data_IF_123213493012
#
_entry.id   IF_123213493012
#
_cell.length_a   1.000
_cell.length_b   1.000
_cell.length_c   1.000
_cell.angle_alpha   90.00
_cell.angle_beta   90.00
_cell.angle_gamma   90.00
#
_symmetry.space_group_name_H-M   'P 1'
#
loop_
_entity.id
_entity.type
_entity.pdbx_description
1 polymer ?
#
# COMPACT_ATOMS: atom_id res chain seq x y z
N UNK A 1 15.71 -23.14 -17.03
CA UNK A 1 16.58 -22.41 -15.87
C UNK A 1 17.34 -20.92 -15.81
N UNK A 2 17.99 -20.11 -15.50
CA UNK A 2 18.61 -18.97 -15.63
C UNK A 2 19.42 -18.30 -14.74
N UNK A 3 20.92 -18.66 -14.74
CA UNK A 3 21.78 -17.81 -14.03
C UNK A 3 22.28 -16.39 -14.09
N UNK A 4 22.26 -15.83 -13.01
CA UNK A 4 22.16 -14.56 -13.05
C UNK A 4 23.15 -13.88 -11.67
N UNK A 5 23.79 -12.86 -11.31
CA UNK A 5 24.38 -12.36 -9.76
C UNK A 5 23.48 -12.25 -8.96
N UNK A 6 22.16 -11.57 -8.79
CA UNK A 6 21.00 -10.79 -8.66
C UNK A 6 20.13 -10.89 -9.30
N UNK A 7 18.92 -11.79 -8.38
CA UNK A 7 17.61 -11.68 -8.79
C UNK A 7 16.64 -10.53 -7.84
N UNK A 8 16.07 -9.97 -8.31
CA UNK A 8 14.87 -8.90 -7.83
C UNK A 8 13.57 -9.52 -8.07
N UNK A 9 12.98 -9.47 -6.99
CA UNK A 9 11.68 -10.30 -7.09
C UNK A 9 10.47 -8.51 -6.66
N UNK A 10 9.57 -8.37 -7.89
CA UNK A 10 9.31 -7.19 -7.62
C UNK A 10 9.68 -5.99 -8.36
N UNK A 11 9.07 -5.10 -9.28
CA UNK A 11 9.06 -3.78 -9.58
C UNK A 11 8.52 -2.50 -9.22
N UNK A 12 8.39 -2.54 -8.42
CA UNK A 12 7.31 -1.56 -7.91
C UNK A 12 8.85 -0.38 -7.70
N UNK A 13 8.42 0.73 -7.22
CA UNK A 13 9.61 1.79 -6.31
C UNK A 13 10.71 1.72 -6.06
N UNK A 14 10.86 0.12 -5.19
CA UNK A 14 11.94 -0.19 -4.24
C UNK A 14 12.60 -1.13 -5.31
N UNK A 15 12.11 -1.87 -6.04
CA UNK A 15 12.57 -2.97 -7.34
C UNK A 15 13.00 -1.78 -8.20
N UNK A 16 12.45 -0.96 -8.97
CA UNK A 16 13.01 0.00 -9.82
C UNK A 16 14.33 0.86 -9.53
N UNK A 17 14.19 1.14 -8.28
CA UNK A 17 15.74 1.66 -7.84
C UNK A 17 16.72 1.05 -7.45
N UNK A 18 16.37 -0.54 -7.22
CA UNK A 18 17.36 -1.45 -6.89
C UNK A 18 17.91 -1.75 -8.54
N UNK A 19 17.26 -1.76 -9.61
CA UNK A 19 17.67 -2.16 -10.78
C UNK A 19 18.74 -1.15 -11.40
N UNK A 20 18.60 0.12 -10.77
CA UNK A 20 19.40 1.41 -11.57
C UNK A 20 20.47 1.63 -10.73
N UNK A 21 19.99 1.08 -9.23
CA UNK A 21 21.61 0.90 -8.46
C UNK A 21 22.91 -0.51 -9.19
N UNK A 22 21.87 -1.71 -9.45
CA UNK A 22 22.46 -2.60 -9.73
C UNK A 22 23.43 -2.14 -10.83
N UNK A 23 22.50 -1.39 -12.60
CA UNK A 23 23.05 -0.85 -13.41
C UNK A 23 24.40 0.09 -13.23
N UNK A 24 24.27 0.70 -11.98
CA UNK A 24 25.23 1.54 -11.97
C UNK A 24 26.22 1.01 -10.94
N UNK A 25 25.99 -0.15 -10.60
CA UNK A 25 27.36 -1.20 -10.18
C UNK A 25 27.87 -2.10 -10.82
N UNK A 26 27.56 -1.81 -12.31
CA UNK A 26 28.19 -2.67 -13.38
C UNK A 26 27.52 -3.84 -14.35
N UNK A 27 26.37 -4.07 -13.13
CA UNK A 27 25.59 -5.07 -13.70
C UNK A 27 24.95 -5.12 -15.02
N UNK A 28 24.48 -5.82 -15.90
CA UNK A 28 23.80 -5.41 -16.70
C UNK A 28 21.87 -6.22 -16.88
N UNK A 29 21.15 -5.94 -17.08
CA UNK A 29 19.60 -6.36 -17.03
C UNK A 29 19.38 -7.76 -17.58
N UNK A 30 18.80 -8.41 -17.56
CA UNK A 30 19.45 -9.94 -18.17
C UNK A 30 20.23 -11.02 -18.50
N UNK A 31 22.07 -10.52 -17.56
CA UNK A 31 22.63 -11.36 -17.20
C UNK A 31 23.18 -10.80 -15.95
N UNK A 32 23.40 -9.99 -15.51
CA UNK A 32 23.87 -9.73 -14.20
C UNK A 32 23.11 -9.85 -13.17
N UNK A 33 21.74 -9.50 -13.67
CA UNK A 33 21.05 -9.43 -12.89
C UNK A 33 19.05 -9.79 -13.43
N UNK A 34 18.68 -10.43 -13.17
CA UNK A 34 16.91 -10.43 -13.51
C UNK A 34 15.94 -9.68 -12.44
N UNK A 35 15.22 -9.03 -13.21
CA UNK A 35 14.03 -8.51 -12.16
C UNK A 35 12.10 -9.26 -12.82
N UNK A 36 12.04 -10.06 -11.73
CA UNK A 36 10.78 -10.47 -11.98
C UNK A 36 9.44 -9.83 -11.22
N UNK A 37 8.26 -9.74 -11.96
CA UNK A 37 7.09 -8.84 -11.50
C UNK A 37 6.12 -9.67 -11.85
N UNK A 38 5.27 -9.51 -10.99
CA UNK A 38 3.73 -10.66 -11.20
C UNK A 38 2.66 -10.03 -11.83
N UNK A 39 2.71 -8.41 -11.64
CA UNK A 39 1.66 -7.20 -12.36
C UNK A 39 1.76 -7.34 -13.75
N UNK A 40 0.23 -7.00 -14.20
CA UNK A 40 0.50 -7.01 -15.71
C UNK A 40 1.37 -5.87 -16.59
N UNK A 41 1.51 -4.70 -15.82
CA UNK A 41 2.57 -3.92 -16.70
C UNK A 41 3.16 -3.05 -15.31
N UNK A 42 3.74 -2.40 -15.58
CA UNK A 42 4.48 -0.86 -14.90
C UNK A 42 3.64 -0.59 -13.88
N UNK A 43 4.19 0.35 -12.82
CA UNK A 43 3.50 0.97 -11.82
C UNK A 43 3.27 0.08 -10.61
N UNK A 44 3.61 -1.08 -10.21
CA UNK A 44 2.94 -1.53 -8.70
C UNK A 44 1.83 -1.75 -8.22
N UNK A 45 2.02 -1.22 -7.09
CA UNK A 45 0.94 -0.65 -6.53
C UNK A 45 -0.11 0.01 -7.05
N UNK A 46 0.59 1.32 -7.81
CA UNK A 46 -0.32 2.48 -7.94
C UNK A 46 -1.38 1.91 -9.45
N UNK A 47 -1.09 0.84 -10.25
CA UNK A 47 -2.09 0.65 -11.33
C UNK A 47 -2.90 0.14 -10.69
N UNK A 48 -3.86 -0.19 -9.38
CA UNK A 48 -4.30 -0.83 -8.74
C UNK A 48 -5.19 0.32 -8.23
N UNK A 49 -4.64 1.35 -7.89
CA UNK A 49 -5.38 2.42 -7.07
C UNK A 49 -7.04 3.15 -8.01
N UNK A 50 -7.87 3.71 -7.01
CA UNK A 50 -9.06 4.49 -7.19
C UNK A 50 -8.70 5.15 -8.31
N UNK A 51 -9.68 5.38 -9.24
CA UNK A 51 -9.59 6.18 -9.96
C UNK A 51 -9.58 7.88 -9.50
N UNK A 52 -9.97 8.18 -8.85
CA UNK A 52 -10.20 9.45 -7.92
C UNK A 52 -9.21 9.76 -6.69
N UNK A 53 -8.37 8.80 -7.04
CA UNK A 53 -7.19 9.35 -6.01
C UNK A 53 -5.83 10.44 -7.24
N UNK A 54 -5.87 11.35 -7.01
CA UNK A 54 -5.51 12.23 -8.18
C UNK A 54 -4.02 12.46 -7.79
N UNK A 55 -3.19 13.19 -8.54
CA UNK A 55 -1.58 13.54 -8.09
C UNK A 55 -1.92 15.13 -7.02
N UNK A 56 -3.02 15.61 -7.10
CA UNK A 56 -3.03 16.84 -5.80
C UNK A 56 -3.64 16.03 -4.60
N UNK A 57 -4.60 15.18 -4.49
CA UNK A 57 -4.65 13.98 -3.21
C UNK A 57 -3.66 13.14 -2.70
N UNK A 58 -3.15 12.58 -3.59
CA UNK A 58 -1.75 11.33 -2.83
C UNK A 58 -0.95 11.97 -2.09
N UNK A 59 -0.25 11.51 -1.52
CA UNK A 59 0.77 11.72 -0.32
C UNK A 59 2.05 11.56 -0.75
N UNK A 60 2.48 12.24 -2.09
CA UNK A 60 3.40 12.81 -2.54
C UNK A 60 3.34 11.13 -3.52
N UNK A 61 4.59 11.70 -4.65
CA UNK A 61 5.19 10.44 -5.40
C UNK A 61 6.47 10.91 -5.84
N UNK A 62 7.35 9.84 -4.78
CA UNK A 62 8.84 9.92 -4.79
C UNK A 62 9.12 9.83 -6.00
N UNK A 63 10.36 11.11 -6.70
CA UNK A 63 11.71 10.59 -7.66
C UNK A 63 12.02 8.94 -7.67
N UNK A 64 12.14 8.49 -8.51
CA UNK A 64 13.43 7.35 -8.58
C UNK A 64 14.58 8.04 -8.81
N UNK A 65 15.84 7.00 -8.34
CA UNK A 65 16.87 7.61 -8.73
C UNK A 65 17.48 8.07 -10.41
N UNK A 66 17.60 9.01 -10.48
CA UNK A 66 18.19 9.27 -12.17
C UNK A 66 17.18 9.73 -13.11
N UNK A 67 15.87 9.77 -12.54
CA UNK A 67 14.68 10.46 -13.16
C UNK A 67 13.49 11.46 -12.17
N UNK A 68 13.38 12.33 -12.40
CA UNK A 68 12.20 12.82 -12.07
C UNK A 68 10.90 12.87 -12.54
N UNK A 69 9.92 12.60 -11.41
CA UNK A 69 8.32 12.06 -11.95
C UNK A 69 7.51 13.38 -12.71
N UNK A 70 8.20 14.58 -12.42
CA UNK A 70 7.68 16.11 -13.32
C UNK A 70 8.27 16.19 -14.38
N UNK A 71 8.77 15.23 -14.90
CA UNK A 71 9.88 14.52 -16.13
C UNK A 71 8.90 13.83 -17.28
N UNK A 72 7.49 13.45 -16.24
CA UNK A 72 6.95 12.53 -17.25
C UNK A 72 5.33 13.04 -17.12
N UNK A 73 5.18 14.33 -16.50
CA UNK A 73 3.76 14.95 -16.44
C UNK A 73 3.70 15.99 -17.64
N UNK A 74 2.67 15.89 -17.83
CA UNK A 74 2.13 17.03 -19.03
C UNK A 74 1.76 18.44 -18.21
N UNK A 75 1.34 19.38 -18.95
CA UNK A 75 0.28 20.20 -18.54
C UNK A 75 -0.99 20.06 -18.19
N UNK A 76 -1.53 19.03 -17.78
CA UNK A 76 -2.32 18.72 -17.01
C UNK A 76 -2.53 19.29 -15.67
N UNK A 77 -3.86 19.57 -15.03
CA UNK A 77 -4.15 20.34 -13.66
C UNK A 77 -3.78 18.77 -13.08
N UNK A 78 -2.69 18.99 -11.57
CA UNK A 78 -2.73 17.58 -10.81
C UNK A 78 -4.26 17.26 -10.00
N UNK A 79 -5.25 17.76 -10.32
CA UNK A 79 -6.76 17.29 -9.70
C UNK A 79 -7.00 16.87 -10.60
N UNK A 80 -7.24 16.93 -12.20
CA UNK A 80 -7.47 16.18 -13.22
C UNK A 80 -6.58 14.48 -13.60
N UNK A 81 -5.52 14.82 -13.04
CA UNK A 81 -4.74 13.37 -13.08
C UNK A 81 -4.58 12.30 -12.14
N UNK A 82 -4.99 11.43 -12.77
CA UNK A 82 -5.00 10.22 -11.65
C UNK A 82 -3.62 9.51 -11.68
N UNK A 83 -3.96 9.41 -10.38
CA UNK A 83 -2.60 8.80 -9.85
C UNK A 83 -2.01 7.20 -10.55
N UNK A 84 -3.09 6.73 -10.79
CA UNK A 84 -3.40 5.28 -10.90
C UNK A 84 -2.65 4.99 -12.56
N UNK A 85 -2.95 5.99 -13.39
CA UNK A 85 -2.47 6.42 -14.84
C UNK A 85 -1.31 6.98 -14.72
N UNK A 86 -0.77 8.34 -14.02
CA UNK A 86 0.43 9.30 -13.91
C UNK A 86 1.73 8.64 -13.84
N UNK A 87 1.81 7.17 -12.38
CA UNK A 87 3.07 6.77 -11.81
C UNK A 87 3.35 5.48 -12.68
N UNK A 88 2.29 4.97 -13.31
CA UNK A 88 2.30 3.68 -14.51
C UNK A 88 2.90 4.10 -15.54
N UNK A 89 2.81 5.06 -16.08
CA UNK A 89 3.33 6.08 -17.07
C UNK A 89 4.46 5.87 -16.74
N UNK A 90 5.12 6.74 -15.76
CA UNK A 90 6.40 7.13 -15.50
C UNK A 90 7.15 5.73 -14.68
N UNK A 91 6.76 4.55 -14.12
CA UNK A 91 7.50 3.81 -14.06
C UNK A 91 7.67 3.03 -15.58
N UNK A 92 7.20 2.83 -16.62
CA UNK A 92 7.64 2.89 -17.76
C UNK A 92 8.53 3.19 -18.42
N UNK A 93 8.41 4.55 -18.54
CA UNK A 93 9.46 5.44 -18.73
C UNK A 93 10.92 5.57 -18.34
N UNK A 94 10.52 5.10 -17.20
CA UNK A 94 11.52 4.56 -16.35
C UNK A 94 12.56 3.48 -16.62
N UNK A 95 11.47 2.29 -16.69
CA UNK A 95 12.10 0.77 -16.87
C UNK A 95 12.47 0.88 -18.59
N UNK A 96 12.08 2.02 -19.43
CA UNK A 96 12.33 1.83 -20.94
C UNK A 96 13.76 2.91 -20.71
N UNK A 97 14.19 3.86 -20.35
CA UNK A 97 15.23 4.53 -19.96
C UNK A 97 16.26 3.99 -19.59
N UNK A 98 16.15 3.13 -18.57
CA UNK A 98 17.35 2.59 -18.11
C UNK A 98 17.49 1.16 -18.22
N UNK A 99 16.46 0.47 -19.57
CA UNK A 99 16.74 -0.94 -20.21
C UNK A 99 16.42 -1.87 -18.76
N UNK A 100 15.88 -1.72 -17.89
CA UNK A 100 15.75 -2.76 -17.01
C UNK A 100 15.09 -4.11 -17.39
N UNK A 101 14.47 -4.38 -18.34
CA UNK A 101 14.36 -5.37 -19.21
C UNK A 101 13.07 -6.12 -17.58
N UNK A 102 12.42 -5.90 -17.10
CA UNK A 102 11.59 -6.35 -16.48
C UNK A 102 10.49 -7.91 -17.15
N UNK A 103 10.59 -8.83 -16.46
CA UNK A 103 10.00 -10.15 -16.95
C UNK A 103 8.58 -9.97 -16.15
N UNK A 104 7.18 -9.52 -16.80
CA UNK A 104 5.86 -9.81 -16.24
C UNK A 104 4.90 -10.72 -17.65
N UNK A 105 3.90 -11.35 -16.85
CA UNK A 105 3.93 -11.40 -15.42
C UNK A 105 4.54 -12.71 -14.96
N UNK A 106 5.48 -12.31 -13.62
CA UNK A 106 5.98 -13.35 -13.33
C UNK A 106 5.90 -13.84 -11.53
N UNK A 107 5.40 -14.77 -11.39
CA UNK A 107 5.20 -14.84 -9.93
C UNK A 107 6.16 -15.83 -9.42
N UNK A 108 6.79 -15.03 -8.26
CA UNK A 108 7.55 -15.78 -7.80
C UNK A 108 7.06 -16.68 -6.56
N UNK A 109 6.76 -18.10 -6.20
CA UNK A 109 6.07 -18.96 -5.29
C UNK A 109 6.80 -19.18 -4.20
N UNK A 110 8.32 -19.12 -4.43
CA UNK A 110 9.30 -19.74 -3.59
C UNK A 110 10.64 -19.52 -3.75
N UNK A 111 11.56 -19.19 -2.59
CA UNK A 111 12.90 -18.74 -2.66
C UNK A 111 13.16 -20.11 -1.80
N UNK A 112 14.27 -21.06 -2.18
CA UNK A 112 15.37 -21.95 -1.44
C UNK A 112 16.86 -21.66 -1.50
N UNK A 113 17.37 -21.48 -0.30
CA UNK A 113 18.64 -21.92 -0.14
C UNK A 113 18.86 -23.10 -1.00
N UNK A 114 20.25 -22.56 -1.61
CA UNK A 114 20.84 -23.54 -2.26
C UNK A 114 22.42 -23.17 -2.33
N UNK A 115 23.23 -23.37 -1.26
CA UNK A 115 24.40 -22.47 -1.08
C UNK A 115 25.57 -23.08 -2.34
N UNK A 116 26.22 -22.60 -2.97
CA UNK A 116 26.46 -21.00 -2.63
C UNK A 116 25.10 -20.20 -3.59
N UNK A 117 24.13 -20.51 -3.83
CA UNK A 117 22.59 -19.65 -4.34
C UNK A 117 22.10 -19.82 -3.66
N UNK A 118 20.74 -18.76 -4.32
CA UNK A 118 19.24 -18.89 -3.93
C UNK A 118 18.56 -19.25 -5.50
N UNK A 119 18.01 -19.93 -5.07
CA UNK A 119 16.55 -20.98 -6.28
C UNK A 119 15.58 -20.04 -6.04
N UNK A 120 15.32 -19.68 -6.88
CA UNK A 120 14.00 -18.45 -7.11
C UNK A 120 12.92 -19.08 -8.11
N UNK A 121 11.91 -19.57 -7.94
CA UNK A 121 10.89 -20.43 -8.38
C UNK A 121 9.74 -19.49 -9.01
N UNK A 122 8.90 -19.47 -9.92
CA UNK A 122 8.22 -18.73 -10.52
C UNK A 122 7.32 -19.81 -11.82
N UNK A 123 6.85 -20.57 -11.52
CA UNK A 123 6.19 -21.36 -12.45
C UNK A 123 6.89 -22.77 -12.95
N UNK A 124 7.48 -22.13 -14.47
CA UNK A 124 8.59 -23.25 -15.13
C UNK A 124 9.87 -22.11 -15.14
N UNK A 125 9.55 -21.02 -14.40
CA UNK A 125 11.18 -20.13 -14.03
C UNK A 125 11.50 -20.13 -13.26
N UNK A 126 12.60 -20.87 -13.42
CA UNK A 126 13.63 -20.65 -12.51
C UNK A 126 14.66 -20.22 -12.46
N UNK A 127 14.72 -19.20 -11.36
CA UNK A 127 16.40 -18.54 -11.50
C UNK A 127 17.66 -19.07 -10.27
N UNK A 128 18.76 -19.35 -10.88
CA UNK A 128 19.47 -19.07 -9.74
C UNK A 128 20.46 -17.89 -9.33
N UNK A 129 20.13 -17.68 -8.34
CA UNK A 129 20.76 -16.23 -8.16
C UNK A 129 22.01 -16.04 -6.70
N UNK A 130 23.17 -15.38 -7.04
CA UNK A 130 24.17 -15.36 -5.83
C UNK A 130 23.47 -14.62 -4.81
N UNK A 131 22.76 -13.43 -5.33
CA UNK A 131 22.23 -12.41 -4.35
C UNK A 131 20.39 -12.18 -4.71
N UNK A 132 19.67 -11.68 -3.40
CA UNK A 132 18.50 -11.78 -3.39
C UNK A 132 17.95 -10.43 -2.81
N UNK A 133 17.42 -9.45 -3.99
CA UNK A 133 16.48 -8.34 -3.67
C UNK A 133 14.89 -8.49 -3.62
N UNK A 134 14.39 -8.93 -2.32
CA UNK A 134 12.97 -8.96 -1.93
C UNK A 134 12.23 -7.51 -2.23
N UNK A 135 11.46 -7.46 -3.50
CA UNK A 135 10.76 -5.38 -3.42
C UNK A 135 9.36 -5.72 -3.60
N UNK A 136 8.50 -7.09 -3.02
CA UNK A 136 7.23 -7.43 -3.58
C UNK A 136 6.56 -6.45 -2.75
N UNK A 137 6.93 -5.59 -1.68
CA UNK A 137 5.81 -4.35 -1.33
C UNK A 137 4.99 -5.15 -0.17
N UNK A 138 3.55 -4.55 -0.13
CA UNK A 138 2.67 -4.98 1.23
C UNK A 138 1.18 -5.32 -0.37
N UNK A 139 0.87 -4.48 -1.51
CA UNK A 139 -0.45 -4.88 -2.13
C UNK A 139 -1.21 -5.95 -2.02
N UNK A 140 -0.20 -7.06 -2.09
CA UNK A 140 -0.95 -8.14 -2.24
C UNK A 140 -1.76 -8.86 -0.87
N UNK A 141 -1.08 -8.50 0.31
CA UNK A 141 -1.48 -8.93 1.47
C UNK A 141 -2.65 -7.73 2.34
N UNK A 142 -3.59 -7.58 1.63
CA UNK A 142 -4.53 -6.29 2.41
C UNK A 142 -5.22 -7.22 4.10
N UNK A 143 -5.35 -6.55 4.86
CA UNK A 143 -5.19 -7.07 6.49
C UNK A 143 -6.60 -6.63 6.96
N UNK A 144 -7.41 -7.62 7.18
CA UNK A 144 -8.83 -7.60 7.55
C UNK A 144 -8.93 -8.23 8.95
N UNK A 145 -8.67 -7.48 10.24
CA UNK A 145 -9.05 -8.24 11.53
C UNK A 145 -10.26 -9.04 11.24
N UNK A 146 -10.00 -10.17 12.20
CA UNK A 146 -11.20 -10.92 12.32
C UNK A 146 -12.41 -10.08 13.68
N UNK A 147 -13.20 -10.17 13.62
CA UNK A 147 -14.09 -9.76 14.53
C UNK A 147 -15.36 -10.94 14.86
N UNK A 148 -15.67 -11.24 15.70
CA UNK A 148 -16.65 -12.03 16.30
C UNK A 148 -18.41 -12.11 15.26
N UNK A 149 -18.74 -12.85 14.47
CA UNK A 149 -19.75 -12.45 13.74
C UNK A 149 -19.81 -12.00 12.60
N UNK A 150 -18.38 -11.84 11.75
CA UNK A 150 -17.92 -11.34 10.39
C UNK A 150 -18.29 -12.32 9.25
N UNK A 151 -18.09 -13.33 9.10
CA UNK A 151 -18.83 -14.13 8.57
C UNK A 151 -20.25 -14.48 8.53
N UNK A 152 -21.21 -13.68 9.58
CA UNK A 152 -22.90 -13.44 9.03
C UNK A 152 -22.85 -12.45 8.87
N UNK A 153 -22.28 -11.69 8.68
CA UNK A 153 -22.59 -10.65 8.33
C UNK A 153 -23.48 -10.41 6.54
N UNK A 154 -24.62 -9.85 6.87
CA UNK A 154 -25.57 -9.94 5.16
C UNK A 154 -25.00 -9.08 4.04
N UNK A 155 -24.07 -7.73 4.57
CA UNK A 155 -23.97 -6.81 3.78
C UNK A 155 -22.45 -7.13 3.02
N UNK A 156 -22.17 -6.48 2.27
CA UNK A 156 -21.05 -6.15 1.51
C UNK A 156 -19.71 -5.71 2.63
N UNK A 157 -18.64 -6.52 2.71
CA UNK A 157 -17.33 -6.38 3.22
C UNK A 157 -16.21 -6.20 2.03
N UNK A 158 -15.58 -5.49 2.09
CA UNK A 158 -14.45 -5.04 1.26
C UNK A 158 -13.01 -4.56 2.00
N UNK A 159 -12.29 -4.31 1.78
CA UNK A 159 -10.74 -3.91 1.92
C UNK A 159 -10.77 -2.94 0.71
N UNK A 160 -9.81 -1.71 1.30
CA UNK A 160 -9.85 -0.39 0.73
C UNK A 160 -8.79 -0.87 -0.98
N UNK A 161 -8.56 -1.89 -1.05
CA UNK A 161 -7.95 -2.61 -2.15
C UNK A 161 -8.75 -2.77 -3.58
N UNK A 162 -10.32 -3.02 -2.72
CA UNK A 162 -11.35 -3.87 -3.83
C UNK A 162 -12.50 -1.98 -3.92
N UNK A 163 -12.22 -1.23 -3.19
CA UNK A 163 -12.88 0.35 -3.58
C UNK A 163 -12.33 0.65 -4.84
N UNK A 164 -13.45 0.94 -5.89
CA UNK A 164 -13.63 1.98 -7.22
C UNK A 164 -13.82 3.18 -7.31
N UNK A 165 -15.47 3.52 -6.52
CA UNK A 165 -16.20 4.63 -6.83
C UNK A 165 -16.63 4.77 -5.49
N UNK A 166 -17.56 6.08 -4.60
CA UNK A 166 -18.32 6.44 -3.80
C UNK A 166 -19.59 5.74 -4.52
N UNK A 167 -19.88 5.82 -5.81
CA UNK A 167 -21.40 5.76 -6.38
C UNK A 167 -21.69 4.35 -6.58
N UNK A 168 -20.60 3.33 -6.19
CA UNK A 168 -21.35 2.38 -5.41
C UNK A 168 -21.57 2.13 -4.07
N UNK A 169 -22.18 2.86 -3.35
CA UNK A 169 -22.67 2.97 -2.05
C UNK A 169 -24.07 3.52 -1.96
N UNK A 170 -24.33 4.32 -3.03
CA UNK A 170 -25.30 4.98 -3.10
C UNK A 170 -26.77 4.73 -2.37
N UNK A 171 -27.39 5.44 -1.14
CA UNK A 171 -28.40 4.71 -0.83
C UNK A 171 -27.96 3.87 0.86
N UNK A 172 -26.70 2.88 1.21
CA UNK A 172 -26.74 2.55 2.02
C UNK A 172 -25.48 3.33 2.83
N UNK A 173 -25.33 2.56 4.42
CA UNK A 173 -24.64 3.15 5.35
C UNK A 173 -23.54 2.29 5.21
N UNK A 174 -21.92 3.07 5.39
CA UNK A 174 -20.90 2.64 5.29
C UNK A 174 -20.18 2.71 6.52
N UNK A 175 -19.62 1.82 7.02
CA UNK A 175 -18.97 1.58 8.40
C UNK A 175 -17.58 1.80 7.79
N UNK A 176 -16.59 2.92 7.93
CA UNK A 176 -15.22 2.92 7.64
C UNK A 176 -14.53 2.79 8.83
N UNK A 177 -13.21 1.51 8.69
CA UNK A 177 -12.74 0.93 9.46
C UNK A 177 -11.75 1.46 9.43
N UNK A 178 -10.61 2.36 10.32
CA UNK A 178 -9.07 2.49 9.95
C UNK A 178 -8.56 3.64 10.50
N UNK A 179 -7.62 3.96 10.64
CA UNK A 179 -7.17 6.00 11.42
C UNK A 179 -5.94 5.97 10.22
N UNK A 180 -5.60 5.57 9.20
CA UNK A 180 -5.32 6.27 8.18
C UNK A 180 -5.42 6.84 7.09
N UNK A 181 -4.75 7.58 6.00
CA UNK A 181 -5.11 8.05 5.27
C UNK A 181 -6.17 7.94 4.47
N UNK A 182 -5.89 6.51 3.88
CA UNK A 182 -7.20 6.31 3.08
C UNK A 182 -8.20 6.12 3.51
N UNK A 183 -8.38 5.72 5.25
CA UNK A 183 -9.88 5.99 5.71
C UNK A 183 -10.25 7.07 5.19
N UNK A 184 -9.59 8.52 5.98
CA UNK A 184 -10.36 9.76 5.70
C UNK A 184 -10.67 10.05 4.05
N UNK A 185 -9.66 9.76 3.23
CA UNK A 185 -9.78 10.07 1.51
C UNK A 185 -11.44 9.45 1.19
N UNK A 186 -11.46 7.69 1.82
CA UNK A 186 -12.74 7.45 1.29
C UNK A 186 -13.90 7.79 1.97
N UNK A 187 -13.66 8.05 3.27
CA UNK A 187 -14.82 8.91 3.81
C UNK A 187 -14.90 10.30 3.70
N UNK A 188 -14.28 10.85 3.15
CA UNK A 188 -14.52 12.44 2.19
C UNK A 188 -15.54 12.21 1.24
N UNK A 189 -14.67 11.20 0.27
CA UNK A 189 -15.75 11.02 -1.29
C UNK A 189 -17.09 10.20 -0.73
N UNK A 190 -17.36 9.18 -0.04
CA UNK A 190 -18.20 8.31 0.05
C UNK A 190 -19.49 8.93 1.09
N UNK A 191 -18.89 9.73 2.22
CA UNK A 191 -19.78 10.92 2.49
C UNK A 191 -20.63 11.90 1.85
N UNK A 192 -20.08 12.16 0.57
CA UNK A 192 -20.92 12.87 -0.37
C UNK A 192 -21.68 12.37 -1.26
N UNK A 193 -22.09 10.77 -1.23
CA UNK A 193 -22.64 10.33 -1.69
C UNK A 193 -24.20 9.68 -0.93
N UNK A 194 -23.41 9.01 0.72
CA UNK A 194 -23.99 8.52 1.36
C UNK A 194 -23.56 8.32 2.95
N UNK A 195 -24.53 8.19 3.63
CA UNK A 195 -24.36 8.36 5.15
C UNK A 195 -22.97 7.19 5.94
N UNK A 196 -22.24 7.48 6.40
CA UNK A 196 -21.24 6.87 7.50
C UNK A 196 -20.59 7.02 8.54
N UNK A 197 -20.41 5.97 8.85
CA UNK A 197 -19.54 5.81 10.11
C UNK A 197 -18.14 5.35 10.54
N UNK A 198 -17.08 6.53 11.07
CA UNK A 198 -16.22 6.30 10.95
C UNK A 198 -15.61 5.64 12.47
N UNK A 199 -14.89 4.25 12.45
CA UNK A 199 -14.60 3.54 13.30
C UNK A 199 -12.91 3.37 13.67
N UNK A 200 -12.49 3.61 14.91
CA UNK A 200 -11.04 3.10 14.43
C UNK A 200 -10.40 2.87 15.83
N UNK A 201 -9.60 1.88 16.24
CA UNK A 201 -8.73 1.55 17.37
C UNK A 201 -8.51 2.86 18.47
N UNK A 202 -7.76 3.63 18.00
CA UNK A 202 -7.03 4.89 18.64
C UNK A 202 -7.61 6.00 17.90
N UNK A 203 -7.80 7.35 18.51
CA UNK A 203 -8.22 8.49 18.11
C UNK A 203 -6.83 9.21 16.90
N UNK A 204 -7.15 9.39 15.82
CA UNK A 204 -6.47 9.75 15.08
C UNK A 204 -5.78 11.58 15.64
N UNK A 205 -4.53 11.53 15.45
CA UNK A 205 -3.82 12.96 15.55
C UNK A 205 -4.36 13.72 14.39
N UNK A 206 -4.80 15.15 13.87
CA UNK A 206 -4.76 15.48 12.91
C UNK A 206 -3.48 16.34 13.32
N UNK A 207 -3.16 17.06 12.06
CA UNK A 207 -1.85 18.17 12.13
C UNK A 207 -2.18 19.30 10.89
N UNK A 208 -2.33 20.75 11.21
CA UNK A 208 -2.61 21.88 10.53
C UNK A 208 -1.40 22.22 9.46
N UNK A 209 0.10 21.56 9.89
CA UNK A 209 1.30 22.40 9.22
C UNK A 209 1.56 20.96 8.10
N UNK A 210 2.07 20.87 6.79
CA UNK A 210 2.51 20.24 5.89
C UNK A 210 3.71 19.38 6.84
N UNK A 211 3.69 18.43 6.37
CA UNK A 211 4.59 17.36 6.29
C UNK A 211 6.12 17.71 5.76
N UNK A 212 7.16 18.66 6.29
CA UNK A 212 8.32 18.68 5.60
C UNK A 212 9.75 17.59 6.14
N UNK A 213 10.91 18.03 5.11
CA UNK A 213 11.87 17.14 5.49
C UNK A 213 12.55 17.14 6.94
N UNK A 214 12.14 17.90 8.15
CA UNK A 214 12.44 18.09 9.26
C UNK A 214 11.18 17.19 9.93
N UNK A 215 10.06 17.41 9.61
CA UNK A 215 9.26 16.21 10.58
C UNK A 215 9.61 14.64 9.98
N UNK A 216 9.52 14.67 8.33
CA UNK A 216 10.17 13.21 7.98
C UNK A 216 11.41 12.90 8.70
N UNK A 217 12.66 13.42 9.11
CA UNK A 217 13.88 13.27 9.51
C UNK A 217 13.15 12.59 10.84
N UNK A 218 12.52 13.31 11.88
CA UNK A 218 12.12 12.97 12.86
C UNK A 218 10.91 11.32 13.35
N UNK A 219 10.22 11.25 11.72
CA UNK A 219 9.23 10.52 11.67
C UNK A 219 10.64 9.16 12.15
N UNK A 220 11.41 8.75 10.47
CA UNK A 220 11.88 7.99 10.84
C UNK A 220 12.66 7.46 11.64
N UNK A 221 13.35 8.68 12.72
CA UNK A 221 14.19 8.55 13.84
C UNK A 221 13.30 7.64 14.98
N UNK A 222 12.33 8.35 15.27
CA UNK A 222 11.01 7.32 15.83
C UNK A 222 10.90 6.06 15.70
N UNK A 223 10.33 5.85 14.42
CA UNK A 223 10.57 4.56 13.91
C UNK A 223 11.59 3.60 14.15
N UNK A 224 13.31 3.97 13.93
CA UNK A 224 14.31 3.59 13.89
C UNK A 224 14.54 3.20 16.06
N UNK A 225 14.00 4.34 16.89
CA UNK A 225 14.17 4.19 17.77
C UNK A 225 13.49 2.77 18.66
N UNK A 226 11.85 2.38 17.91
CA UNK A 226 11.22 1.61 18.36
C UNK A 226 11.65 -0.14 17.61
N UNK A 227 12.39 0.27 16.69
CA UNK A 227 12.84 -1.03 16.25
C UNK A 227 14.15 -1.69 16.80
N UNK A 228 14.85 -0.55 17.21
CA UNK A 228 16.18 -0.56 18.08
C UNK A 228 15.74 -1.11 20.11
N UNK A 229 14.30 -0.46 19.94
CA UNK A 229 14.06 -1.28 21.30
C UNK A 229 13.53 -2.60 20.90
N UNK A 230 13.45 -3.44 19.95
CA UNK A 230 12.90 -4.50 19.62
C UNK A 230 11.12 -4.73 19.72
N UNK A 231 10.95 -3.34 19.36
CA UNK A 231 9.75 -3.11 19.13
C UNK A 231 9.27 -3.01 17.41
N UNK A 232 7.98 -3.61 17.00
CA UNK A 232 7.37 -3.73 15.82
C UNK A 232 7.18 -2.30 15.64
N UNK A 233 7.71 -1.88 14.06
CA UNK A 233 7.63 -0.56 13.54
C UNK A 233 6.61 -0.16 13.72
N UNK A 234 6.18 1.07 14.44
CA UNK A 234 5.15 1.31 13.96
C UNK A 234 4.46 1.59 12.07
N UNK A 235 3.11 1.96 12.39
CA UNK A 235 2.26 3.08 10.99
C UNK A 235 3.12 4.32 10.76
N UNK A 236 3.64 4.76 9.36
CA UNK A 236 3.37 6.13 9.66
C UNK A 236 3.12 7.13 9.82
N UNK A 237 1.67 6.94 9.60
CA UNK A 237 0.65 8.04 10.21
C UNK A 237 0.81 7.94 11.92
N UNK A 238 0.93 6.70 12.46
CA UNK A 238 0.92 7.18 14.05
C UNK A 238 2.35 7.76 14.41
N UNK A 239 3.13 8.13 13.74
CA UNK A 239 4.10 9.13 14.25
C UNK A 239 3.86 10.40 13.13
N UNK A 240 3.68 10.64 12.15
CA UNK A 240 3.05 11.77 11.15
C UNK A 240 2.40 12.46 11.62
N UNK A 241 1.20 11.78 11.98
CA UNK A 241 -0.89 12.30 12.07
C UNK A 241 -0.76 12.70 10.44
N UNK A 242 -2.35 12.86 10.30
CA UNK A 242 -2.99 12.98 9.54
C UNK A 242 -2.58 15.18 9.13
N UNK A 243 -2.94 15.12 7.65
CA UNK A 243 -3.15 16.41 6.97
C UNK A 243 -4.21 16.76 7.21
N UNK A 244 -4.63 17.80 7.54
CA UNK A 244 -6.26 18.30 8.13
C UNK A 244 -6.44 19.63 6.17
N UNK A 245 -6.12 18.28 5.06
CA UNK A 245 -6.59 19.36 3.68
C UNK A 245 -8.07 19.97 3.80
N UNK A 246 -8.33 21.51 3.08
CA UNK A 246 -9.21 21.70 2.77
C UNK A 246 -10.46 20.79 2.31
N UNK A 247 -10.65 19.61 1.64
CA UNK A 247 -11.51 18.70 1.49
C UNK A 247 -11.91 18.06 3.10
N UNK A 248 -10.92 17.89 3.20
CA UNK A 248 -10.80 16.62 5.00
C UNK A 248 -11.38 17.89 6.08
N UNK A 249 -11.39 19.15 5.92
CA UNK A 249 -12.34 19.97 6.67
C UNK A 249 -13.58 20.04 6.65
N UNK A 250 -14.23 20.25 5.03
CA UNK A 250 -15.34 20.33 4.09
C UNK A 250 -16.07 18.69 5.13
N UNK A 251 -15.10 17.32 5.24
CA UNK A 251 -16.00 16.22 5.40
C UNK A 251 -16.12 16.50 7.27
N UNK A 252 -15.28 16.78 7.78
CA UNK A 252 -15.63 16.85 9.26
C UNK A 252 -16.62 17.88 9.48
N UNK A 253 -16.74 19.12 8.97
CA UNK A 253 -18.44 19.40 8.79
C UNK A 253 -19.29 19.06 8.40
N UNK A 254 -19.06 18.03 7.53
CA UNK A 254 -20.29 16.86 7.00
C UNK A 254 -20.52 15.79 8.46
N UNK A 255 -19.58 15.73 9.39
CA UNK A 255 -19.62 14.86 10.26
C UNK A 255 -19.02 13.66 10.00
N UNK A 256 -18.39 13.27 8.47
CA UNK A 256 -17.89 12.21 8.67
C UNK A 256 -16.48 11.78 9.04
N UNK A 257 -15.97 12.87 9.96
CA UNK A 257 -14.84 12.38 10.57
C UNK A 257 -15.07 12.76 12.23
N UNK A 258 -16.56 12.30 12.27
CA UNK A 258 -16.97 12.12 14.14
C UNK A 258 -16.39 10.63 14.31
N UNK A 259 -15.38 10.64 14.70
CA UNK A 259 -14.81 9.12 15.74
C UNK A 259 -15.11 8.39 16.25
N UNK A 260 -16.41 6.97 16.04
CA UNK A 260 -16.03 6.15 17.51
C UNK A 260 -15.24 4.94 17.65
N UNK A 261 -15.39 4.53 18.58
CA UNK A 261 -14.32 3.31 18.92
C UNK A 261 -14.46 2.43 18.56
N UNK A 262 -13.62 1.21 18.28
CA UNK A 262 -13.64 0.38 17.28
C UNK A 262 -14.80 -0.82 18.06
N UNK A 263 -15.77 -1.06 17.34
CA UNK A 263 -16.60 -1.98 17.96
C UNK A 263 -16.14 -3.47 18.12
N UNK A 264 -17.16 -4.26 19.20
CA UNK A 264 -16.55 -5.77 19.67
C UNK A 264 -16.99 -6.52 18.33
N UNK A 265 -17.82 -6.58 18.16
CA UNK A 265 -18.70 -7.70 17.27
C UNK A 265 -19.20 -7.22 16.20
N UNK A 266 -19.46 -7.96 14.84
CA UNK A 266 -20.41 -7.95 13.79
C UNK A 266 -21.59 -8.36 13.92
N UNK A 267 -22.73 -8.29 13.37
CA UNK A 267 -24.23 -9.06 13.36
C UNK A 267 -24.06 -9.37 12.24
N UNK A 268 -25.76 -9.67 11.27
CA UNK A 268 -25.74 -9.73 9.93
C UNK A 268 -26.17 -8.55 9.59
N UNK A 269 -26.18 -7.26 10.41
CA UNK A 269 -26.76 -5.95 9.52
C UNK A 269 -26.18 -5.38 10.53
N UNK A 270 -25.79 -4.83 11.77
CA UNK A 270 -25.04 -4.33 12.22
C UNK A 270 -23.32 -4.24 12.99
N UNK A 271 -22.81 -3.47 13.23
CA UNK A 271 -21.55 -3.67 14.02
C UNK A 271 -22.04 -2.95 15.22
N UNK A 272 -21.18 -3.70 16.93
CA UNK A 272 -22.01 -3.72 17.91
C UNK A 272 -20.54 -3.61 18.77
N UNK A 273 -20.90 -2.57 19.63
CA UNK A 273 -20.04 -2.13 20.66
C UNK A 273 -20.17 -2.86 21.91
N UNK A 274 -19.21 -3.12 22.99
CA UNK A 274 -19.59 -3.44 24.54
C UNK A 274 -20.42 -3.01 25.14
N UNK A 275 -21.03 -1.74 25.21
CA UNK A 275 -21.57 -1.25 25.79
C UNK A 275 -23.40 -1.78 25.23
N UNK A 276 -23.35 -2.60 24.41
CA UNK A 276 -24.69 -3.09 23.85
C UNK A 276 -25.30 -1.70 22.69
N UNK A 277 -24.49 -0.53 22.33
CA UNK A 277 -25.15 -0.11 21.37
C UNK A 277 -24.81 -0.40 20.02
N UNK A 278 -25.60 -0.14 18.60
CA UNK A 278 -25.24 -0.67 17.59
C UNK A 278 -25.54 0.33 16.16
N UNK A 279 -24.83 -0.12 15.32
CA UNK A 279 -25.06 0.93 14.02
C UNK A 279 -25.53 -0.32 13.17
N UNK A 280 -26.25 -0.03 12.48
CA UNK A 280 -27.37 -0.69 10.82
C UNK A 280 -25.53 -0.50 10.20
N UNK A 281 -25.36 -1.11 9.04
CA UNK A 281 -24.54 -1.49 7.96
C UNK A 281 -24.74 -2.06 7.20
N UNK A 282 -24.81 -1.57 5.82
CA UNK A 282 -25.09 -2.63 4.80
C UNK A 282 -23.48 -2.54 4.19
N UNK A 283 -22.44 -2.68 4.67
CA UNK A 283 -21.06 -2.36 3.91
C UNK A 283 -20.07 -1.69 5.08
N UNK A 284 -19.31 -2.99 4.92
CA UNK A 284 -17.83 -2.45 6.15
C UNK A 284 -16.34 -2.67 5.32
N UNK A 285 -16.12 -0.79 5.31
CA UNK A 285 -15.05 -0.69 4.41
C UNK A 285 -13.64 -1.27 4.98
N UNK A 286 -12.79 -1.82 5.08
CA UNK A 286 -11.95 -1.78 5.88
C UNK A 286 -10.52 -1.39 5.23
N UNK A 287 -10.43 -0.52 6.10
CA UNK A 287 -9.04 0.44 5.53
C UNK A 287 -8.36 0.48 6.33
N UNK A 288 -7.69 -0.92 7.12
CA UNK A 288 -6.84 -1.97 8.04
C UNK A 288 -5.38 -1.41 7.39
N UNK A 289 -4.86 -1.49 6.36
CA UNK A 289 -3.98 -1.64 5.87
C UNK A 289 -3.61 -2.29 5.37
N UNK A 290 -2.15 -2.82 5.19
CA UNK A 290 -1.62 -4.19 4.59
C UNK A 290 -0.08 -4.74 5.37
N UNK A 291 -0.09 -6.14 5.23
CA UNK A 291 1.51 -6.47 5.37
C UNK A 291 1.88 -7.03 4.76
N UNK A 292 3.70 -7.16 4.75
CA UNK A 292 4.27 -7.58 3.69
C UNK A 292 4.17 -8.71 3.15
N UNK A 293 4.60 -8.87 1.47
CA UNK A 293 4.00 -9.90 1.25
C UNK A 293 5.64 -10.42 0.86
N UNK A 294 5.54 -11.62 1.82
CA UNK A 294 6.87 -12.50 2.18
C UNK A 294 6.76 -14.11 2.22
N UNK A 295 5.26 -14.49 1.89
CA UNK A 295 5.43 -15.59 1.89
C UNK A 295 6.38 -16.83 1.17
N UNK A 296 6.89 -16.04 -0.22
CA UNK A 296 7.63 -16.89 -1.11
C UNK A 296 8.87 -17.23 -0.37
N UNK A 297 9.05 -16.09 0.43
CA UNK A 297 10.53 -16.48 1.47
C UNK A 297 10.34 -16.92 2.84
N UNK A 298 9.58 -18.30 2.82
CA UNK A 298 9.07 -18.34 4.24
C UNK A 298 10.44 -19.63 4.39
N UNK A 299 10.94 -20.52 3.38
CA UNK A 299 12.01 -21.58 3.39
C UNK A 299 13.04 -20.91 3.83
N UNK A 300 13.69 -19.92 3.66
CA UNK A 300 14.86 -18.82 4.28
C UNK A 300 14.83 -18.57 5.46
N UNK A 301 13.94 -19.00 6.04
CA UNK A 301 13.49 -18.29 7.92
C UNK A 301 13.79 -17.38 7.97
N UNK A 302 14.11 -15.87 7.42
CA UNK A 302 14.49 -15.04 7.67
C UNK A 302 14.04 -14.35 8.67
N UNK A 303 12.70 -15.21 9.71
CA UNK A 303 11.71 -14.28 11.09
C UNK A 303 12.69 -14.58 12.21
N UNK A 304 13.24 -13.64 12.61
CA UNK A 304 13.42 -13.58 14.22
C UNK A 304 12.38 -13.08 15.40
N UNK A 305 12.88 -13.29 16.68
CA UNK A 305 11.46 -12.98 17.46
C UNK A 305 11.34 -11.35 17.31
N UNK A 306 9.72 -11.27 17.39
CA UNK A 306 9.25 -10.41 17.22
C UNK A 306 9.09 -9.65 15.44
N UNK A 307 9.14 -10.67 14.74
CA UNK A 307 8.53 -10.40 13.19
C UNK A 307 9.61 -11.09 11.94
#
# INVERSE_FOLDING_TARGET
MIDTRVAVIGAGQAGLSAGYHLHRAGLTAGEGFVMLDRSPGPGGAWQFRWPSLTLSTVNGVHDLPGMAFADTLGDEPAESVAAADAVPRYYRKYEERFELHVRRPVTVTVVCDREPLFRVEAGETVVMAEGLINATGTWEKPFVPHYDGAETFAGRQLHTKDYRTADEFAGKHVVVVGGGISAVQLLDEISQVTTTTWVTRRPPVFRDSEFDHDAGRKAVAMVEERVRAGLPPGSVVSVTGLLLTPSLAAAQHRGALDRKPMFSSITEHSVVWEDGSSQHADVILWATGFRSALDHLAPLRLRGHGG
#
